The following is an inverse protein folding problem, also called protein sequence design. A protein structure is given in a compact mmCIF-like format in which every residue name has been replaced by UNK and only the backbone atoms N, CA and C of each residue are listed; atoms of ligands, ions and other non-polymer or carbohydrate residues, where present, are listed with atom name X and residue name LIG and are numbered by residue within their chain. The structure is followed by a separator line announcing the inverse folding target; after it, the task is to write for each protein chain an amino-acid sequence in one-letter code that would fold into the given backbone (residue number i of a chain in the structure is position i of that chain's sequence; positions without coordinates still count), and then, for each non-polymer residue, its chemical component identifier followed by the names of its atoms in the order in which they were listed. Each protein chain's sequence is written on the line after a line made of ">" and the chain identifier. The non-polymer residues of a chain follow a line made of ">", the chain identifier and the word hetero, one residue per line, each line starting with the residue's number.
data_IF_905159480967
#
_entry.id   IF_905159480967
#
_cell.length_a   1.000
_cell.length_b   1.000
_cell.length_c   1.000
_cell.angle_alpha   90.00
_cell.angle_beta   90.00
_cell.angle_gamma   90.00
#
_symmetry.space_group_name_H-M   'P 1'
#
loop_
_entity.id
_entity.type
_entity.pdbx_description
1 polymer ?
#
# COMPACT_ATOMS: atom_id res chain seq x y z
N UNK A 1 2.60 -13.28 11.22
CA UNK A 1 1.57 -12.02 12.14
C UNK A 1 0.59 -12.07 11.85
N UNK A 2 -0.41 -13.56 12.09
CA UNK A 2 -1.91 -13.77 11.27
C UNK A 2 -2.67 -12.12 11.14
N UNK A 3 -3.46 -11.82 10.36
CA UNK A 3 -4.40 -10.74 10.27
C UNK A 3 -5.41 -11.45 10.64
N UNK A 4 -5.46 -10.36 11.93
CA UNK A 4 -6.93 -10.62 12.52
C UNK A 4 -7.82 -10.10 12.20
N UNK A 5 -9.15 -10.91 11.31
CA UNK A 5 -10.13 -10.47 10.44
C UNK A 5 -10.96 -10.84 11.07
N UNK A 6 -12.30 -9.80 11.51
CA UNK A 6 -13.54 -9.96 12.01
C UNK A 6 -14.43 -11.61 11.17
N UNK A 7 -14.82 -12.13 12.11
CA UNK A 7 -15.74 -13.20 11.69
C UNK A 7 -16.79 -12.71 10.51
N UNK A 8 -17.52 -13.43 9.86
CA UNK A 8 -18.45 -12.76 8.81
C UNK A 8 -19.44 -12.77 10.13
N UNK A 9 -19.93 -13.30 10.95
CA UNK A 9 -20.62 -13.20 12.15
C UNK A 9 -20.88 -12.13 12.60
N UNK A 10 -19.67 -11.04 13.13
CA UNK A 10 -19.54 -10.01 13.84
C UNK A 10 -19.85 -8.73 12.92
N UNK A 11 -19.32 -8.73 11.52
CA UNK A 11 -19.66 -7.99 10.63
C UNK A 11 -20.93 -7.74 9.99
N UNK A 12 -21.81 -9.32 9.73
CA UNK A 12 -22.86 -8.77 9.60
C UNK A 12 -23.87 -8.00 11.57
N UNK A 13 -23.40 -8.06 11.88
CA UNK A 13 -24.08 -6.99 13.64
C UNK A 13 -23.66 -5.76 13.15
N UNK A 14 -22.83 -5.36 12.84
CA UNK A 14 -21.84 -3.86 12.85
C UNK A 14 -22.47 -3.35 11.31
N UNK A 15 -22.40 -3.81 10.17
CA UNK A 15 -22.40 -3.61 8.42
C UNK A 15 -23.23 -2.61 8.70
N UNK A 16 -24.45 -2.41 8.90
CA UNK A 16 -25.30 -1.32 8.79
C UNK A 16 -25.22 0.01 10.14
N UNK A 17 -24.20 0.03 10.54
CA UNK A 17 -23.67 1.63 11.47
C UNK A 17 -23.27 1.96 10.98
N UNK A 18 -23.24 3.18 11.34
CA UNK A 18 -22.74 4.80 10.97
C UNK A 18 -21.58 4.30 11.87
N UNK A 19 -20.08 4.45 11.71
CA UNK A 19 -19.45 4.69 12.14
C UNK A 19 -18.62 5.64 12.68
N UNK A 20 -19.21 6.77 12.16
CA UNK A 20 -19.15 8.48 12.46
C UNK A 20 -20.76 8.46 13.20
N UNK A 21 -21.21 7.82 13.95
CA UNK A 21 -22.56 8.44 14.81
C UNK A 21 -23.36 7.33 15.09
N UNK A 22 -21.92 6.53 16.17
CA UNK A 22 -22.84 5.70 17.04
C UNK A 22 -23.49 6.00 18.31
N UNK A 23 -24.23 5.24 18.88
CA UNK A 23 -25.08 5.46 19.85
C UNK A 23 -24.26 4.59 21.05
N UNK A 24 -24.85 4.84 21.94
CA UNK A 24 -24.17 4.80 23.03
C UNK A 24 -24.03 2.96 23.21
N UNK A 25 -25.50 2.61 22.39
CA UNK A 25 -25.31 0.86 22.49
C UNK A 25 -24.86 0.55 21.85
N UNK A 26 -24.72 0.71 20.48
CA UNK A 26 -24.04 0.57 19.46
C UNK A 26 -22.00 0.47 19.79
N UNK A 27 -21.70 1.59 20.23
CA UNK A 27 -20.33 1.40 20.84
C UNK A 27 -20.01 0.05 22.05
N UNK A 28 -21.26 0.35 22.81
CA UNK A 28 -21.07 -0.90 23.87
C UNK A 28 -21.37 -2.35 23.36
N UNK A 29 -22.31 -2.23 22.11
CA UNK A 29 -21.88 -3.92 21.07
C UNK A 29 -21.07 -3.60 20.37
N UNK A 30 -20.20 -2.31 20.30
CA UNK A 30 -18.98 -3.30 19.49
C UNK A 30 -17.52 -3.20 20.41
N UNK A 31 -17.58 -3.07 21.39
CA UNK A 31 -16.74 -2.72 22.60
C UNK A 31 -16.66 -4.45 22.65
N UNK A 32 -18.25 -5.33 22.50
CA UNK A 32 -18.31 -6.46 23.61
C UNK A 32 -17.44 -7.27 21.66
N UNK A 33 -17.97 -7.02 20.54
CA UNK A 33 -17.52 -8.18 19.37
C UNK A 33 -16.13 -8.10 19.13
N UNK A 34 -15.65 -6.56 19.40
CA UNK A 34 -13.87 -6.16 18.22
C UNK A 34 -13.25 -6.21 19.63
N UNK A 35 -12.84 -7.26 20.36
CA UNK A 35 -12.10 -6.82 21.09
C UNK A 35 -10.23 -6.43 21.09
N UNK A 36 -9.92 -6.47 19.72
CA UNK A 36 -8.45 -6.10 19.29
C UNK A 36 -8.65 -4.55 19.69
N UNK A 37 -8.41 -3.64 20.13
CA UNK A 37 -8.39 -2.26 20.09
C UNK A 37 -7.99 -1.85 19.23
N UNK A 38 -6.67 -2.20 18.41
CA UNK A 38 -6.41 -1.43 17.00
C UNK A 38 -7.66 -1.44 15.90
N UNK A 39 -8.48 -2.98 16.10
CA UNK A 39 -9.22 -2.83 14.86
C UNK A 39 -10.60 -1.79 15.54
N UNK A 40 -10.85 -2.00 16.44
CA UNK A 40 -11.85 -1.33 17.06
C UNK A 40 -11.47 0.37 16.70
N UNK A 41 -10.07 1.01 16.54
CA UNK A 41 -10.01 2.48 16.33
C UNK A 41 -9.80 2.50 14.93
N UNK A 42 -9.44 1.05 14.10
CA UNK A 42 -9.73 1.47 12.80
C UNK A 42 -11.11 1.55 12.40
N UNK A 43 -12.14 0.70 12.97
CA UNK A 43 -13.18 0.54 12.32
C UNK A 43 -14.43 1.67 12.98
N UNK A 44 -14.20 2.76 13.83
CA UNK A 44 -14.64 3.32 14.75
C UNK A 44 -13.84 4.88 13.53
N UNK A 45 -12.73 4.92 13.00
CA UNK A 45 -11.79 6.27 11.95
C UNK A 45 -12.55 5.91 10.60
N UNK A 46 -12.54 4.83 10.47
CA UNK A 46 -12.34 4.14 8.83
C UNK A 46 -13.82 3.47 8.33
N UNK A 47 -14.47 2.86 9.36
CA UNK A 47 -15.72 2.33 9.35
C UNK A 47 -15.09 0.64 8.12
N UNK A 48 -16.22 0.35 7.49
CA UNK A 48 -16.31 -0.84 6.46
C UNK A 48 -16.20 -0.58 5.46
N UNK A 49 -14.91 -1.27 4.60
CA UNK A 49 -15.29 -1.53 2.97
C UNK A 49 -16.73 -1.64 2.59
N UNK A 50 -16.89 -1.03 1.92
CA UNK A 50 -18.50 -0.75 0.90
C UNK A 50 -18.95 -2.44 0.11
N UNK A 51 -17.14 -3.02 -0.46
CA UNK A 51 -17.77 -4.41 -1.36
C UNK A 51 -17.77 -5.65 -0.54
N UNK A 52 -16.43 -5.42 0.41
CA UNK A 52 -16.10 -6.69 1.22
C UNK A 52 -16.73 -6.88 2.73
N UNK A 53 -16.98 -5.37 3.38
CA UNK A 53 -17.46 -5.24 4.83
C UNK A 53 -15.96 -5.74 5.57
N UNK A 54 -15.03 -6.02 5.61
CA UNK A 54 -13.96 -6.24 6.14
C UNK A 54 -13.76 -4.85 7.07
N UNK A 55 -13.26 -4.41 8.10
CA UNK A 55 -12.92 -2.82 8.52
C UNK A 55 -11.70 -2.64 7.68
N UNK A 56 -11.71 -1.33 7.10
CA UNK A 56 -10.57 -0.42 6.75
C UNK A 56 -9.81 -0.13 7.30
N UNK A 57 -8.20 -0.47 7.02
CA UNK A 57 -6.89 0.38 7.74
C UNK A 57 -6.60 1.84 7.23
N UNK A 58 -7.10 2.42 6.51
CA UNK A 58 -6.86 3.88 6.35
C UNK A 58 -8.09 4.14 5.04
N UNK A 59 -7.97 5.51 5.57
CA UNK A 59 -9.17 5.96 4.62
C UNK A 59 -9.19 5.85 3.29
N UNK A 60 -10.42 5.43 2.60
CA UNK A 60 -10.59 4.60 1.25
C UNK A 60 -9.50 3.69 1.09
N UNK A 61 -8.92 2.89 2.04
CA UNK A 61 -7.89 1.90 2.15
C UNK A 61 -8.87 0.41 2.54
N UNK A 62 -9.00 -0.59 1.80
CA UNK A 62 -9.27 -1.97 2.16
C UNK A 62 -8.22 -2.64 1.70
N UNK A 63 -7.18 -3.52 2.95
CA UNK A 63 -6.33 -4.16 2.40
C UNK A 63 -6.49 -5.69 1.87
N UNK A 64 -8.04 -5.75 2.35
CA UNK A 64 -8.30 -7.44 1.57
C UNK A 64 -8.47 -6.90 0.12
N UNK A 65 -9.05 -5.94 -0.43
CA UNK A 65 -10.10 -5.49 -1.40
C UNK A 65 -8.07 -5.51 -2.37
N UNK A 66 -7.49 -4.39 -1.86
CA UNK A 66 -6.45 -3.84 -2.62
C UNK A 66 -5.44 -4.99 -2.83
N UNK A 67 -5.15 -6.16 -1.79
CA UNK A 67 -4.38 -7.03 -1.87
C UNK A 67 -4.81 -8.24 -3.23
N UNK A 68 -6.65 -7.99 -2.99
CA UNK A 68 -6.70 -9.05 -4.55
C UNK A 68 -6.53 -8.01 -5.82
N UNK A 69 -6.38 -6.96 -5.62
CA UNK A 69 -6.45 -6.11 -7.10
C UNK A 69 -4.54 -6.17 -7.32
N UNK A 70 -3.96 -6.45 -6.77
CA UNK A 70 -2.35 -6.62 -7.03
C UNK A 70 -1.88 -8.13 -7.28
N UNK A 71 -2.78 -9.10 -6.08
CA UNK A 71 -2.18 -10.37 -7.01
C UNK A 71 -3.13 -10.80 -8.54
N UNK A 72 -3.95 -10.05 -9.09
CA UNK A 72 -4.49 -10.12 -10.57
C UNK A 72 -3.45 -9.97 -11.42
N UNK A 73 -2.72 -8.51 -10.91
CA UNK A 73 -1.70 -7.90 -11.64
C UNK A 73 -0.49 -8.61 -11.42
N UNK A 74 -0.06 -9.44 -10.72
CA UNK A 74 1.36 -9.77 -10.15
C UNK A 74 2.08 -10.27 -11.65
N UNK A 75 1.12 -11.16 -13.21
CA UNK A 75 1.54 -11.94 -13.80
C UNK A 75 1.41 -11.01 -14.94
N UNK A 76 1.47 -9.57 -14.54
CA UNK A 76 1.31 -8.60 -15.56
C UNK A 76 3.03 -7.79 -16.14
N UNK A 77 3.08 -7.78 -15.22
CA UNK A 77 4.95 -7.72 -14.67
C UNK A 77 5.68 -8.56 -14.34
N UNK A 78 7.35 -8.27 -14.29
CA UNK A 78 8.04 -8.45 -14.00
C UNK A 78 9.46 -7.91 -14.04
N UNK A 79 10.65 -8.25 -12.70
CA UNK A 79 11.56 -7.16 -13.12
C UNK A 79 12.52 -7.90 -13.78
N UNK A 80 12.16 -9.06 -14.02
CA UNK A 80 13.23 -10.32 -14.68
C UNK A 80 14.17 -10.77 -12.71
N UNK A 81 13.79 -10.68 -11.51
CA UNK A 81 14.35 -11.16 -10.63
C UNK A 81 13.40 -11.55 -9.86
N UNK A 82 13.47 -12.51 -9.76
CA UNK A 82 12.35 -13.13 -8.65
C UNK A 82 12.21 -12.47 -7.09
N UNK A 83 13.69 -12.44 -6.33
CA UNK A 83 13.60 -12.09 -5.27
C UNK A 83 13.05 -10.50 -5.00
N UNK A 84 13.41 -9.41 -6.00
CA UNK A 84 13.10 -8.52 -5.90
C UNK A 84 11.10 -8.63 -6.20
N UNK A 85 10.82 -9.42 -6.96
CA UNK A 85 9.33 -9.46 -7.41
C UNK A 85 8.54 -9.62 -6.08
N UNK A 86 9.57 -11.16 -5.51
CA UNK A 86 9.00 -11.31 -4.77
C UNK A 86 8.60 -10.65 -3.36
N UNK A 87 9.34 -9.71 -3.49
CA UNK A 87 10.06 -8.73 -2.11
C UNK A 87 8.48 -7.45 -2.30
N UNK A 88 8.45 -7.14 -3.64
CA UNK A 88 7.47 -6.25 -4.24
C UNK A 88 6.14 -6.64 -3.78
N UNK A 89 5.72 -7.78 -3.76
CA UNK A 89 4.72 -8.62 -3.95
C UNK A 89 4.23 -8.45 -2.77
N UNK A 90 5.09 -8.77 -1.59
CA UNK A 90 5.20 -9.05 -0.24
C UNK A 90 4.89 -7.67 0.23
N UNK A 91 5.33 -6.44 -0.11
CA UNK A 91 4.88 -5.50 0.38
C UNK A 91 3.73 -4.51 0.26
N UNK A 92 3.45 -5.04 -1.20
CA UNK A 92 2.41 -4.54 -1.66
C UNK A 92 1.05 -5.44 -0.96
N UNK A 93 1.00 -6.77 -0.65
CA UNK A 93 0.06 -7.67 0.25
C UNK A 93 -0.27 -6.68 1.52
N UNK A 94 0.91 -6.37 2.35
CA UNK A 94 1.15 -5.92 3.74
C UNK A 94 0.92 -4.59 3.79
N UNK A 95 0.68 -3.86 2.37
CA UNK A 95 0.34 -2.33 2.64
C UNK A 95 -0.94 -1.89 3.29
N UNK A 96 -1.14 -1.28 4.86
CA UNK A 96 -2.02 -0.70 4.86
C UNK A 96 -3.16 0.71 5.12
N UNK A 97 -1.97 1.51 3.91
CA UNK A 97 -2.27 2.52 3.25
C UNK A 97 -1.69 2.75 1.97
N UNK A 98 -2.27 3.81 1.19
CA UNK A 98 -1.64 4.20 -0.11
C UNK A 98 -0.52 4.47 -0.19
N UNK A 99 0.19 5.12 0.91
CA UNK A 99 1.95 5.82 0.97
C UNK A 99 2.50 4.63 1.24
N UNK A 100 2.32 3.09 1.61
CA UNK A 100 2.99 2.07 1.64
C UNK A 100 3.71 1.04 0.48
N UNK A 101 2.41 1.50 -0.54
CA UNK A 101 2.64 0.61 -1.52
C UNK A 101 3.86 0.49 -2.04
N UNK A 102 4.50 -0.25 -2.59
CA UNK A 102 5.80 -0.01 -3.65
C UNK A 102 5.47 -0.34 -4.81
N UNK A 103 5.61 0.75 -5.88
CA UNK A 103 5.53 0.39 -7.08
C UNK A 103 6.32 -0.18 -8.20
N UNK A 104 6.04 -1.24 -8.85
CA UNK A 104 6.99 -1.71 -9.81
C UNK A 104 6.70 -0.79 -11.44
N UNK A 105 8.35 -0.15 -11.29
CA UNK A 105 7.42 0.57 -12.95
C UNK A 105 8.59 0.28 -13.62
N UNK A 106 8.12 0.29 -15.05
CA UNK A 106 8.86 -0.11 -15.96
C UNK A 106 9.62 0.74 -16.57
N UNK A 107 10.81 0.34 -17.05
CA UNK A 107 11.94 1.65 -17.26
C UNK A 107 11.43 2.61 -18.51
N UNK A 108 10.83 1.80 -19.33
CA UNK A 108 10.21 2.68 -20.32
C UNK A 108 9.17 3.81 -20.27
N UNK A 109 8.63 4.20 -18.79
CA UNK A 109 7.87 4.90 -18.65
C UNK A 109 8.86 6.04 -18.12
N UNK A 110 10.21 5.84 -17.76
CA UNK A 110 11.06 7.05 -17.46
C UNK A 110 11.65 7.80 -18.86
N UNK A 111 11.98 8.92 -18.45
CA UNK A 111 12.58 9.70 -19.64
C UNK A 111 13.35 10.86 -18.95
N UNK A 112 14.20 11.28 -20.01
CA UNK A 112 14.54 12.98 -19.45
C UNK A 112 15.64 12.69 -18.25
N UNK A 113 16.55 11.26 -18.49
CA UNK A 113 17.74 11.02 -17.28
C UNK A 113 18.77 12.03 -17.30
N UNK A 114 19.12 13.05 -16.68
CA UNK A 114 20.15 13.77 -16.03
C UNK A 114 20.97 13.56 -14.92
N UNK A 115 21.93 13.52 -14.97
CA UNK A 115 23.34 13.27 -13.98
C UNK A 115 22.88 13.37 -12.94
N UNK A 116 22.56 13.34 -11.65
CA UNK A 116 22.92 14.19 -10.04
C UNK A 116 23.92 13.99 -9.39
N UNK A 117 24.30 12.85 -9.01
CA UNK A 117 25.20 12.21 -8.29
C UNK A 117 26.02 11.56 -8.38
N UNK A 118 26.99 10.72 -7.81
CA UNK A 118 27.66 9.77 -7.47
C UNK A 118 27.49 9.49 -6.10
N UNK A 119 26.92 8.37 -5.85
CA UNK A 119 27.51 7.95 -4.25
C UNK A 119 28.08 6.54 -4.17
N UNK A 120 27.98 6.17 -2.66
CA UNK A 120 29.06 5.17 -2.39
C UNK A 120 28.47 3.65 -2.95
N UNK A 121 26.83 3.88 -3.04
CA UNK A 121 26.13 2.73 -3.49
C UNK A 121 25.33 2.48 -4.83
N UNK A 122 25.75 3.75 -5.56
CA UNK A 122 25.37 3.93 -7.16
C UNK A 122 25.37 5.11 -7.41
N UNK A 123 24.43 5.65 -8.91
CA UNK A 123 24.62 6.89 -9.52
C UNK A 123 23.15 7.20 -9.21
N UNK A 124 23.12 8.54 -8.90
CA UNK A 124 21.41 9.59 -9.44
C UNK A 124 21.26 10.19 -9.96
N UNK A 125 20.43 9.44 -11.04
CA UNK A 125 19.78 10.78 -11.67
C UNK A 125 18.78 11.55 -11.59
N UNK A 126 17.99 12.50 -11.79
CA UNK A 126 16.42 13.11 -12.32
C UNK A 126 16.08 12.47 -13.54
N UNK A 127 14.69 11.92 -13.37
CA UNK A 127 14.28 11.63 -14.49
C UNK A 127 12.73 12.24 -14.57
N UNK A 128 11.99 11.87 -15.43
CA UNK A 128 10.94 12.22 -15.78
C UNK A 128 9.85 11.03 -15.77
N UNK A 129 8.75 10.29 -14.71
CA UNK A 129 7.90 9.45 -15.22
C UNK A 129 6.53 9.92 -15.26
N UNK A 130 6.19 9.75 -16.89
CA UNK A 130 5.26 9.83 -17.74
C UNK A 130 4.19 9.86 -16.83
N UNK A 131 3.78 8.33 -16.19
CA UNK A 131 2.50 8.34 -15.99
C UNK A 131 2.77 8.89 -14.12
N UNK A 132 3.71 9.06 -13.44
CA UNK A 132 3.59 9.23 -12.17
C UNK A 132 3.02 8.40 -11.58
N UNK A 133 2.65 8.61 -9.77
CA UNK A 133 2.44 7.94 -8.56
C UNK A 133 0.85 7.69 -8.47
N UNK A 134 0.46 6.74 -8.29
CA UNK A 134 -0.97 6.36 -8.26
C UNK A 134 -1.63 7.13 -7.09
N UNK A 135 -2.74 7.91 -7.42
CA UNK A 135 -3.37 8.60 -6.11
C UNK A 135 -5.06 7.87 -6.35
N UNK A 136 -5.42 7.95 -5.07
CA UNK A 136 -7.16 8.18 -4.92
C UNK A 136 -7.74 9.22 -5.35
N UNK A 137 -8.95 8.93 -6.27
CA UNK A 137 -9.60 10.10 -6.69
C UNK A 137 -10.74 10.26 -5.28
N UNK A 138 -10.65 10.74 -4.58
CA UNK A 138 -11.87 10.65 -3.51
C UNK A 138 -13.38 11.36 -3.90
N UNK A 139 -13.40 11.65 -5.23
CA UNK A 139 -14.70 11.91 -5.76
C UNK A 139 -15.53 10.85 -6.26
N UNK A 140 -14.59 9.99 -7.08
CA UNK A 140 -14.96 8.87 -7.51
C UNK A 140 -14.81 7.95 -7.58
N UNK A 141 -14.17 7.59 -6.58
CA UNK A 141 -13.62 6.65 -5.30
C UNK A 141 -12.66 5.11 -6.63
N UNK A 142 -11.35 5.66 -6.85
CA UNK A 142 -10.64 5.09 -7.76
C UNK A 142 -8.98 5.79 -8.26
N UNK A 143 -8.48 4.59 -8.30
CA UNK A 143 -7.19 4.76 -8.64
C UNK A 143 -7.16 5.62 -9.94
N UNK A 144 -6.03 7.04 -9.72
CA UNK A 144 -5.84 7.66 -10.78
C UNK A 144 -3.81 7.95 -10.96
N UNK A 145 -3.32 8.13 -11.92
CA UNK A 145 -2.58 8.60 -12.13
C UNK A 145 -2.35 10.01 -11.94
N UNK A 146 -1.01 10.29 -11.13
CA UNK A 146 -0.62 11.94 -10.81
C UNK A 146 -0.01 12.47 -11.64
N UNK A 147 0.14 11.95 -13.04
CA UNK A 147 0.69 12.57 -14.34
C UNK A 147 2.27 12.86 -14.27
N UNK A 148 2.92 13.64 -14.98
CA UNK A 148 4.32 13.55 -15.64
C UNK A 148 4.79 14.09 -13.71
N UNK A 149 6.07 13.38 -13.23
CA UNK A 149 6.48 13.74 -12.00
C UNK A 149 8.10 13.88 -12.41
N UNK A 150 8.59 14.56 -11.61
CA UNK A 150 10.10 14.33 -11.74
C UNK A 150 10.47 13.55 -10.49
N UNK A 151 11.69 12.79 -10.66
CA UNK A 151 11.78 11.94 -9.49
C UNK A 151 13.41 11.84 -9.94
N UNK A 152 13.52 11.07 -8.64
CA UNK A 152 15.12 10.88 -8.40
C UNK A 152 15.57 9.73 -8.99
N UNK A 153 15.84 9.11 -9.74
CA UNK A 153 16.37 7.09 -10.15
C UNK A 153 17.47 7.09 -9.42
N UNK A 154 17.67 5.95 -8.44
CA UNK A 154 18.99 5.69 -8.33
C UNK A 154 19.10 4.32 -8.98
N UNK A 155 20.28 4.73 -9.62
CA UNK A 155 21.23 3.24 -10.15
C UNK A 155 21.72 2.19 -9.68
N UNK A 156 21.88 1.11 -8.74
CA UNK A 156 22.39 0.42 -7.75
C UNK A 156 23.83 -0.08 -8.60
N UNK A 157 24.54 -0.26 -8.08
CA UNK A 157 25.97 -0.87 -8.34
C UNK A 157 25.64 -2.61 -8.00
N UNK A 158 26.06 -3.43 -8.96
CA UNK A 158 26.00 -4.92 -8.61
C UNK A 158 24.48 -5.27 -8.77
N UNK A 159 23.82 -4.69 -9.21
CA UNK A 159 22.10 -4.42 -9.25
C UNK A 159 21.37 -5.94 -9.53
N UNK A 160 22.72 -6.84 -9.84
CA UNK A 160 22.51 -8.36 -10.26
C UNK A 160 22.05 -9.38 -9.06
N UNK A 161 23.25 -8.30 -8.35
CA UNK A 161 23.22 -9.40 -6.97
C UNK A 161 22.48 -9.16 -5.80
N UNK A 162 21.37 -8.50 -6.04
CA UNK A 162 20.63 -7.66 -4.95
C UNK A 162 19.79 -8.77 -3.96
N UNK A 163 20.00 -8.45 -2.44
CA UNK A 163 19.92 -9.55 -1.78
C UNK A 163 18.27 -8.87 -0.99
N UNK A 164 17.82 -9.92 0.28
CA UNK A 164 16.56 -10.15 0.43
C UNK A 164 16.90 -9.07 1.82
N UNK A 165 18.00 -8.41 2.47
CA UNK A 165 18.93 -8.11 3.65
C UNK A 165 18.80 -6.22 2.83
N UNK A 166 19.24 -6.20 2.01
CA UNK A 166 19.43 -4.79 1.28
C UNK A 166 17.82 -4.05 0.83
N UNK A 167 17.04 -5.16 0.48
CA UNK A 167 15.93 -4.89 -0.01
C UNK A 167 15.03 -4.43 1.20
N UNK A 168 15.51 -5.10 2.42
CA UNK A 168 14.17 -5.03 3.80
C UNK A 168 14.88 -3.44 4.58
N UNK A 169 16.21 -2.88 4.00
CA UNK A 169 16.91 -1.81 4.65
C UNK A 169 16.48 -0.81 3.53
N UNK A 170 16.02 -0.97 2.87
CA UNK A 170 15.43 0.13 1.41
C UNK A 170 14.05 0.17 2.18
N UNK A 171 13.24 -0.62 2.40
CA UNK A 171 11.79 -0.10 2.93
C UNK A 171 12.06 0.31 4.68
N UNK A 172 12.83 -0.27 5.64
CA UNK A 172 12.87 0.58 6.75
C UNK A 172 13.49 1.82 6.41
N UNK A 173 14.25 2.65 5.05
CA UNK A 173 14.55 3.95 4.85
C UNK A 173 12.86 4.42 4.57
N UNK A 174 12.35 4.22 3.45
CA UNK A 174 11.11 4.40 3.06
C UNK A 174 10.24 5.02 4.20
N UNK A 175 9.93 4.12 5.37
CA UNK A 175 8.86 4.00 6.10
C UNK A 175 9.30 5.41 7.06
N UNK A 176 10.72 5.19 7.45
CA UNK A 176 11.09 6.25 8.09
C UNK A 176 11.33 7.73 8.09
N UNK A 177 11.01 7.98 6.67
CA UNK A 177 11.15 9.62 6.24
C UNK A 177 9.51 9.71 6.39
N UNK A 178 8.70 9.62 6.84
CA UNK A 178 7.12 10.11 7.05
C UNK A 178 6.73 9.93 8.49
#
# INVERSE_FOLDING_TARGET
>A
MEEVNLSDEVIEQIKDFNNRELTKEQNALINKLIPNEGLKENYEMYGLCKERKHINTSDFWCQICESKSFQKNFKNWTSGNSTVDEFIQKAQLKAKKFEEILEWIEYNKLENFEYLAKGGFGVTYKAIWKDGYIKRDYKNDKWIRNGETKVALKCLYDSQNITTEFLKEILKLIISLF
#
